data_IF_571085684662
#
_entry.id   IF_571085684662
#
_cell.length_a   1.000
_cell.length_b   1.000
_cell.length_c   1.000
_cell.angle_alpha   90.00
_cell.angle_beta   90.00
_cell.angle_gamma   90.00
#
_symmetry.space_group_name_H-M   'P 1'
#
loop_
_entity.id
_entity.type
_entity.pdbx_description
1 polymer ?
#
# COMPACT_ATOMS: atom_id res chain seq x y z
N UNK A 1 -5.96 -42.30 27.23
CA UNK A 1 -6.35 -40.94 27.73
C UNK A 1 -7.64 -41.02 28.50
N UNK A 2 -7.38 -41.27 30.07
CA UNK A 2 -9.08 -41.64 30.93
C UNK A 2 -9.38 -40.84 31.28
N UNK A 3 -10.53 -41.31 31.69
CA UNK A 3 -11.55 -39.84 32.51
C UNK A 3 -10.94 -38.62 33.47
N UNK A 4 -9.91 -39.65 34.11
CA UNK A 4 -9.32 -38.80 35.13
C UNK A 4 -8.13 -37.68 35.26
N UNK A 5 -8.17 -37.78 33.89
CA UNK A 5 -6.95 -36.88 32.91
C UNK A 5 -7.70 -35.56 33.11
N UNK A 6 -9.01 -35.46 32.40
CA UNK A 6 -9.76 -34.32 32.17
C UNK A 6 -10.13 -33.78 33.29
N UNK A 7 -10.29 -34.76 34.61
CA UNK A 7 -10.85 -33.70 35.39
C UNK A 7 -9.09 -33.21 36.35
N UNK A 8 -8.22 -33.55 36.20
CA UNK A 8 -7.03 -32.48 36.49
C UNK A 8 -6.56 -31.27 35.35
N UNK A 9 -7.38 -31.33 34.45
CA UNK A 9 -7.26 -30.23 33.31
C UNK A 9 -8.26 -29.33 33.81
N UNK A 10 -8.93 -29.36 34.51
CA UNK A 10 -10.04 -28.32 34.71
C UNK A 10 -10.08 -27.37 35.83
N UNK A 11 -8.86 -27.21 35.88
CA UNK A 11 -8.75 -25.94 36.78
C UNK A 11 -8.58 -25.06 35.22
N UNK A 12 -8.73 -23.86 35.60
CA UNK A 12 -8.37 -22.63 34.88
C UNK A 12 -6.98 -22.37 34.00
N UNK A 13 -6.37 -23.10 33.07
CA UNK A 13 -5.32 -22.59 32.89
C UNK A 13 -4.85 -21.75 32.71
N UNK A 14 -4.11 -21.05 33.70
CA UNK A 14 -3.83 -19.64 33.39
C UNK A 14 -2.98 -19.27 32.22
N UNK A 15 -2.10 -19.87 31.49
CA UNK A 15 -2.03 -19.82 30.28
C UNK A 15 -2.72 -19.87 29.26
N UNK A 16 -3.65 -20.32 29.30
CA UNK A 16 -4.95 -20.12 28.49
C UNK A 16 -5.53 -19.22 28.95
N UNK A 17 -6.01 -18.32 29.86
CA UNK A 17 -6.38 -16.96 30.52
C UNK A 17 -5.97 -16.02 30.03
N UNK A 18 -4.09 -16.25 29.66
CA UNK A 18 -2.98 -15.03 29.27
C UNK A 18 -3.27 -14.86 28.08
N UNK A 19 -3.15 -16.18 26.85
CA UNK A 19 -3.34 -16.38 25.66
C UNK A 19 -5.18 -15.89 25.26
N UNK A 20 -5.83 -15.92 26.71
CA UNK A 20 -7.12 -15.22 25.67
C UNK A 20 -7.11 -13.62 26.22
N UNK A 21 -6.29 -13.43 27.40
CA UNK A 21 -6.03 -11.82 27.53
C UNK A 21 -5.63 -11.15 26.66
N UNK A 22 -4.43 -11.44 26.00
CA UNK A 22 -3.36 -11.40 24.51
C UNK A 22 -4.74 -10.78 23.39
N UNK A 23 -5.42 -12.08 23.76
CA UNK A 23 -6.28 -12.06 22.30
C UNK A 23 -7.06 -11.11 22.47
N UNK A 24 -7.97 -11.05 23.46
CA UNK A 24 -8.78 -9.54 23.66
C UNK A 24 -7.93 -8.07 23.87
N UNK A 25 -7.15 -7.93 24.34
CA UNK A 25 -6.23 -6.83 23.77
C UNK A 25 -5.87 -6.59 22.24
N UNK A 26 -7.06 -6.06 21.71
CA UNK A 26 -6.78 -6.04 20.42
C UNK A 26 -5.74 -4.74 20.34
N UNK A 27 -4.35 -4.53 20.23
CA UNK A 27 -3.46 -3.74 19.85
C UNK A 27 -3.47 -3.77 18.66
N UNK A 28 -4.15 -2.96 18.13
CA UNK A 28 -4.39 -2.34 17.14
C UNK A 28 -2.86 -1.54 16.79
N UNK A 29 -2.14 -2.30 16.43
CA UNK A 29 -0.39 -1.60 16.31
C UNK A 29 -0.73 -1.00 14.73
N UNK A 30 -1.26 0.48 14.57
CA UNK A 30 -0.85 0.85 13.19
C UNK A 30 0.92 0.67 12.71
N UNK A 31 1.05 -0.27 12.09
CA UNK A 31 2.42 -0.81 11.65
C UNK A 31 2.66 0.59 10.45
N UNK A 32 3.03 1.54 11.27
CA UNK A 32 3.87 3.04 9.93
C UNK A 32 5.22 2.05 9.97
N UNK A 33 5.61 2.02 8.68
CA UNK A 33 6.73 1.53 8.19
C UNK A 33 7.59 2.94 7.74
N UNK A 34 8.52 3.23 8.94
CA UNK A 34 9.18 4.14 8.89
C UNK A 34 10.07 4.90 7.41
N UNK A 35 10.46 3.77 6.80
CA UNK A 35 11.07 4.06 5.63
C UNK A 35 10.11 4.95 4.16
N UNK A 36 9.12 5.08 4.64
CA UNK A 36 8.19 5.90 3.55
C UNK A 36 7.68 6.96 3.96
N UNK A 37 8.67 7.64 3.27
CA UNK A 37 7.87 8.96 3.40
C UNK A 37 6.51 9.84 2.52
N UNK A 38 6.34 10.80 3.53
CA UNK A 38 4.68 11.06 2.78
C UNK A 38 4.40 12.51 3.15
N UNK A 39 4.07 13.90 2.44
CA UNK A 39 3.82 14.67 2.29
C UNK A 39 2.83 15.16 3.38
N UNK A 40 3.33 16.01 4.77
CA UNK A 40 2.22 16.40 5.51
C UNK A 40 1.63 17.41 5.15
N UNK A 41 0.13 17.49 5.58
CA UNK A 41 -0.92 17.92 5.31
C UNK A 41 -1.69 19.35 6.15
N UNK A 42 -2.13 19.73 5.48
CA UNK A 42 -2.39 21.73 6.73
C UNK A 42 -3.83 20.87 7.24
N UNK A 43 -4.10 21.73 7.96
CA UNK A 43 -5.41 21.99 8.28
C UNK A 43 -6.60 21.86 7.38
N UNK A 44 -6.61 22.92 6.52
CA UNK A 44 -7.01 22.95 4.82
C UNK A 44 -6.90 21.27 3.78
N UNK A 45 -6.29 20.81 4.18
CA UNK A 45 -5.93 19.29 3.58
C UNK A 45 -4.16 19.59 2.29
N UNK A 46 -4.31 20.56 2.93
CA UNK A 46 -3.28 20.93 1.54
C UNK A 46 -1.85 20.76 2.04
N UNK A 47 -0.78 20.16 1.17
CA UNK A 47 0.39 20.06 0.92
C UNK A 47 1.50 20.22 0.17
N UNK A 48 2.42 20.69 0.43
CA UNK A 48 3.40 20.97 -0.23
C UNK A 48 4.70 20.79 -0.05
N UNK A 49 5.54 19.81 -1.66
CA UNK A 49 7.02 19.41 -0.52
C UNK A 49 7.71 19.19 -2.05
N UNK A 50 9.35 19.38 -2.27
CA UNK A 50 10.05 19.10 -3.31
C UNK A 50 10.52 18.18 -3.13
N UNK A 51 10.71 17.12 -3.81
CA UNK A 51 11.58 15.62 -3.58
C UNK A 51 11.88 15.39 -5.54
N UNK A 52 13.33 14.83 -5.23
CA UNK A 52 14.09 14.24 -6.41
C UNK A 52 13.71 13.04 -6.09
N UNK A 53 13.61 12.66 -7.83
CA UNK A 53 13.07 11.21 -8.02
C UNK A 53 14.61 10.81 -7.84
N UNK A 54 14.88 9.15 -7.60
CA UNK A 54 16.99 8.55 -7.27
C UNK A 54 16.80 7.55 -8.53
N UNK A 55 17.87 7.54 -9.43
CA UNK A 55 18.03 6.56 -10.30
C UNK A 55 17.90 4.71 -9.87
N UNK A 56 17.81 3.67 -10.56
CA UNK A 56 17.96 2.97 -9.93
C UNK A 56 18.75 2.33 -9.06
N UNK A 57 18.63 1.82 -8.03
CA UNK A 57 20.26 1.28 -7.34
C UNK A 57 21.18 0.27 -8.04
N UNK A 58 22.45 0.08 -7.63
CA UNK A 58 22.97 -1.04 -8.42
C UNK A 58 22.11 -2.30 -8.46
N UNK A 59 22.13 -3.30 -9.72
CA UNK A 59 21.78 -4.21 -9.83
C UNK A 59 20.12 -4.56 -10.00
N UNK A 60 19.34 -3.20 -10.24
CA UNK A 60 17.92 -3.36 -10.45
C UNK A 60 18.18 -2.39 -11.81
N UNK A 61 16.99 -2.93 -12.89
CA UNK A 61 16.59 -2.32 -13.95
C UNK A 61 15.89 -1.07 -14.10
N UNK A 62 15.28 -0.68 -13.10
CA UNK A 62 14.17 0.34 -13.01
C UNK A 62 14.25 1.32 -12.08
N UNK A 63 13.75 2.38 -12.04
CA UNK A 63 14.02 3.30 -10.59
C UNK A 63 12.91 3.21 -9.79
N UNK A 64 11.97 2.15 -10.03
CA UNK A 64 10.50 2.50 -9.64
C UNK A 64 9.89 0.71 -9.58
N UNK A 65 9.05 0.73 -8.65
CA UNK A 65 7.94 -0.96 -8.38
C UNK A 65 7.04 -0.52 -8.32
N UNK A 66 6.34 -1.24 -9.26
CA UNK A 66 4.52 -1.23 -9.53
C UNK A 66 4.10 -2.28 -8.93
N UNK A 67 3.25 -1.81 -8.08
CA UNK A 67 2.70 -2.61 -6.94
C UNK A 67 1.10 -2.32 -7.26
N UNK A 68 0.10 -3.32 -7.26
CA UNK A 68 -1.19 -3.55 -6.85
C UNK A 68 -1.71 -3.70 -5.84
N UNK A 69 -2.88 -3.20 -5.11
CA UNK A 69 -3.30 -3.81 -3.77
C UNK A 69 -4.70 -3.24 -3.89
N UNK A 70 -5.45 -4.14 -2.92
CA UNK A 70 -6.94 -4.29 -2.52
C UNK A 70 -6.71 -3.92 -1.16
N UNK A 71 -7.84 -2.24 -1.12
CA UNK A 71 -8.49 -1.45 0.23
C UNK A 71 -9.43 -1.41 0.32
N UNK A 72 -10.47 -2.35 0.67
CA UNK A 72 -11.78 -2.31 1.01
C UNK A 72 -12.49 -2.72 2.03
N UNK A 73 -13.60 -2.27 2.94
CA UNK A 73 -14.24 -2.88 3.74
C UNK A 73 -15.39 -3.70 3.37
N UNK A 74 -15.15 -5.13 3.42
CA UNK A 74 -16.36 -5.92 3.41
C UNK A 74 -16.95 -6.14 4.40
N UNK A 75 -17.79 -7.32 4.08
CA UNK A 75 -18.55 -7.82 5.83
C UNK A 75 -17.95 -7.85 7.42
N UNK A 76 -16.62 -8.94 7.18
CA UNK A 76 -15.59 -8.87 7.98
C UNK A 76 -14.97 -7.87 8.21
N UNK A 77 -15.11 -6.69 8.00
CA UNK A 77 -14.23 -5.59 8.35
C UNK A 77 -13.15 -5.14 6.77
N UNK A 78 -12.17 -4.74 7.15
CA UNK A 78 -11.20 -4.00 6.02
C UNK A 78 -9.98 -5.37 5.51
N UNK A 79 -9.94 -5.33 3.95
CA UNK A 79 -9.05 -5.90 3.41
C UNK A 79 -8.36 -5.23 2.86
N UNK A 80 -6.75 -4.70 3.38
CA UNK A 80 -5.88 -4.29 3.05
C UNK A 80 -4.41 -4.34 2.96
N UNK A 81 -4.44 -5.61 1.32
CA UNK A 81 -3.81 -6.51 1.08
C UNK A 81 -2.98 -6.06 -0.58
N UNK A 82 -1.85 -7.26 -0.18
CA UNK A 82 -1.42 -6.69 -1.62
C UNK A 82 -1.60 -8.23 -2.77
N UNK A 83 -2.13 -7.24 -4.12
CA UNK A 83 -2.74 -7.63 -4.91
C UNK A 83 -1.30 -9.26 -6.19
N UNK A 84 -1.37 -10.58 -5.34
CA UNK A 84 -0.57 -11.10 -6.38
C UNK A 84 -0.44 -11.20 -7.82
N UNK A 85 -1.88 -10.76 -8.73
CA UNK A 85 -1.54 -9.80 -9.70
C UNK A 85 0.15 -9.45 -10.13
N UNK A 86 0.36 -8.31 -8.86
CA UNK A 86 1.54 -8.15 -9.28
C UNK A 86 2.80 -8.87 -9.90
N UNK A 87 2.85 -9.78 -9.57
CA UNK A 87 3.84 -10.86 -9.98
C UNK A 87 3.53 -11.85 -11.10
N UNK A 88 2.57 -11.66 -11.42
CA UNK A 88 1.34 -12.42 -12.77
C UNK A 88 1.07 -13.96 -11.57
N UNK A 89 0.82 -13.96 -10.58
CA UNK A 89 0.04 -14.91 -10.20
C UNK A 89 -1.75 -14.80 -10.05
N UNK A 90 -2.56 -15.53 -9.87
CA UNK A 90 -3.89 -15.59 -9.67
C UNK A 90 -4.20 -15.01 -8.46
N UNK A 91 -5.05 -14.12 -8.45
CA UNK A 91 -5.45 -13.34 -7.07
C UNK A 91 -7.63 -13.78 -7.05
N UNK A 92 -7.31 -14.43 -5.79
CA UNK A 92 -8.78 -14.65 -5.50
C UNK A 92 -10.07 -13.50 -5.91
N UNK A 93 -9.25 -12.37 -5.48
CA UNK A 93 -10.63 -11.00 -5.39
C UNK A 93 -10.77 -10.86 -7.10
N UNK A 94 -9.86 -10.74 -7.60
CA UNK A 94 -9.34 -10.13 -9.26
C UNK A 94 -10.34 -11.34 -9.57
N UNK A 95 -10.42 -12.61 -9.95
CA UNK A 95 -11.15 -13.50 -10.13
C UNK A 95 -12.97 -13.30 -9.58
N UNK A 96 -12.64 -13.22 -8.58
CA UNK A 96 -14.33 -12.94 -7.93
C UNK A 96 -14.81 -11.77 -8.20
N UNK A 97 -14.07 -10.99 -8.41
CA UNK A 97 -14.38 -9.26 -9.04
C UNK A 97 -14.78 -9.67 -10.54
N UNK A 98 -14.54 -10.49 -11.66
CA UNK A 98 -14.31 -10.81 -13.05
C UNK A 98 -16.21 -11.43 -12.76
N UNK A 99 -16.19 -12.09 -12.41
CA UNK A 99 -17.67 -13.09 -12.29
C UNK A 99 -18.62 -12.02 -11.78
N UNK A 100 -18.41 -11.23 -10.64
CA UNK A 100 -19.44 -9.99 -10.41
C UNK A 100 -19.97 -9.22 -11.58
N UNK A 101 -18.54 -8.38 -12.24
CA UNK A 101 -18.66 -7.82 -13.49
C UNK A 101 -19.34 -8.49 -14.41
N UNK A 102 -19.16 -9.70 -14.86
CA UNK A 102 -20.15 -10.28 -15.85
C UNK A 102 -21.39 -10.34 -15.86
N UNK A 103 -21.67 -10.86 -14.63
CA UNK A 103 -23.45 -10.69 -13.61
C UNK A 103 -24.16 -9.90 -14.73
N UNK A 104 -23.71 -9.15 -15.17
CA UNK A 104 -24.68 -7.91 -15.60
C UNK A 104 -25.77 -6.95 -14.98
N UNK A 105 -25.68 -7.59 -13.06
CA UNK A 105 -26.32 -6.96 -12.72
C UNK A 105 -25.26 -5.41 -12.36
N UNK A 106 -26.06 -4.74 -12.07
CA UNK A 106 -25.22 -3.50 -11.42
C UNK A 106 -24.62 -3.04 -9.97
N UNK A 107 -25.79 -3.56 -9.33
CA UNK A 107 -25.48 -4.22 -7.54
C UNK A 107 -23.89 -4.78 -7.89
N UNK A 108 -23.82 -5.95 -8.90
CA UNK A 108 -22.59 -6.62 -8.50
C UNK A 108 -21.47 -5.81 -9.43
N UNK A 109 -21.48 -5.23 -10.14
CA UNK A 109 -20.45 -4.05 -10.58
C UNK A 109 -19.95 -3.16 -9.61
N UNK A 110 -20.66 -2.76 -8.91
CA UNK A 110 -20.41 -1.75 -7.63
C UNK A 110 -19.46 -2.20 -6.75
N UNK A 111 -19.54 -3.61 -6.22
CA UNK A 111 -18.94 -4.67 -5.36
C UNK A 111 -17.62 -5.07 -5.91
N UNK A 112 -17.91 -5.03 -7.28
CA UNK A 112 -16.22 -5.17 -8.40
C UNK A 112 -15.54 -3.69 -8.38
N UNK A 113 -16.15 -2.89 -8.62
CA UNK A 113 -15.69 -1.12 -8.17
C UNK A 113 -14.80 -1.45 -6.80
N UNK A 114 -15.03 -1.32 -6.04
CA UNK A 114 -15.30 -1.05 -4.44
C UNK A 114 -14.04 -2.10 -4.27
N UNK A 115 -13.96 -2.98 -4.71
CA UNK A 115 -13.01 -4.34 -4.37
C UNK A 115 -11.92 -4.19 -5.53
N UNK A 116 -11.74 -3.43 -6.51
CA UNK A 116 -10.94 -2.97 -7.73
C UNK A 116 -9.69 -2.77 -6.89
N UNK A 117 -8.34 -3.97 -7.54
CA UNK A 117 -7.54 -3.23 -7.35
C UNK A 117 -7.00 -2.40 -7.56
N UNK A 118 -6.19 -1.23 -6.81
CA UNK A 118 -5.53 0.09 -6.90
C UNK A 118 -3.98 0.04 -7.39
N UNK A 119 -3.90 0.53 -7.96
CA UNK A 119 -2.10 0.82 -8.82
C UNK A 119 -1.47 1.33 -7.93
N UNK A 120 -0.23 1.32 -7.55
CA UNK A 120 0.47 2.10 -6.94
C UNK A 120 1.86 1.61 -7.47
N UNK A 121 2.87 3.20 -7.29
CA UNK A 121 4.34 2.85 -6.93
C UNK A 121 4.96 2.87 -5.83
N UNK A 122 6.51 3.09 -6.45
CA UNK A 122 7.35 2.99 -5.33
C UNK A 122 8.58 3.30 -6.04
N UNK A 123 9.23 4.91 -5.71
CA UNK A 123 10.56 4.70 -6.06
C UNK A 123 11.66 5.18 -4.51
N UNK A 124 12.84 5.02 -5.05
CA UNK A 124 13.60 5.57 -4.18
C UNK A 124 13.59 7.89 -4.58
N UNK A 125 13.51 8.38 -3.35
CA UNK A 125 13.37 9.91 -3.35
C UNK A 125 14.51 10.31 -2.31
N UNK A 126 15.00 12.13 -2.82
CA UNK A 126 15.45 12.63 -1.22
C UNK A 126 14.89 13.82 -1.18
N UNK A 127 14.55 13.89 -0.23
CA UNK A 127 13.36 15.80 0.09
C UNK A 127 14.58 16.09 -0.23
N UNK A 128 13.83 17.42 -0.77
CA UNK A 128 15.14 18.65 -1.19
C UNK A 128 14.41 19.81 -0.26
N UNK A 129 12.80 20.13 0.06
CA UNK A 129 12.30 20.70 0.78
C UNK A 129 11.41 20.29 1.07
N UNK A 130 11.03 20.11 2.66
CA UNK A 130 10.04 20.08 3.09
C UNK A 130 9.12 20.99 4.30
N UNK A 131 8.78 21.58 4.06
CA UNK A 131 8.28 22.94 4.87
C UNK A 131 7.69 22.85 6.18
N UNK A 132 6.92 21.86 6.41
CA UNK A 132 6.67 20.85 7.48
C UNK A 132 7.43 20.17 8.50
N UNK A 133 8.11 19.42 7.98
CA UNK A 133 9.27 18.58 8.32
C UNK A 133 10.68 19.02 7.73
N UNK A 134 11.45 19.64 8.62
CA UNK A 134 12.66 20.45 8.13
C UNK A 134 13.39 19.13 7.89
N UNK A 135 13.45 18.03 8.93
CA UNK A 135 14.28 17.50 9.29
C UNK A 135 14.80 15.95 8.24
N UNK A 136 13.69 16.10 7.67
CA UNK A 136 13.59 15.09 6.35
C UNK A 136 14.43 15.63 5.14
N UNK A 137 14.65 16.94 4.98
CA UNK A 137 15.48 17.78 4.14
C UNK A 137 17.04 16.92 3.53
N UNK A 138 17.24 16.49 2.48
CA UNK A 138 18.48 15.90 2.68
C UNK A 138 18.58 14.35 2.90
N UNK A 139 17.33 13.92 3.31
CA UNK A 139 17.69 12.31 3.38
C UNK A 139 16.80 11.53 2.37
N UNK A 140 17.23 10.30 2.30
CA UNK A 140 16.37 9.61 1.06
C UNK A 140 15.46 8.73 2.30
N UNK A 141 14.30 8.51 1.24
CA UNK A 141 12.91 7.72 1.78
C UNK A 141 12.87 6.63 0.61
N UNK A 142 11.81 5.60 0.86
CA UNK A 142 10.88 5.25 -0.22
C UNK A 142 9.51 6.34 -0.35
N UNK A 143 9.22 6.46 -1.51
CA UNK A 143 7.74 6.88 -1.56
C UNK A 143 6.87 6.50 -2.30
N UNK A 144 5.65 6.37 -2.31
CA UNK A 144 4.30 5.59 -2.50
C UNK A 144 3.66 6.70 -3.55
N UNK A 145 3.30 6.37 -4.66
CA UNK A 145 2.43 7.46 -5.37
C UNK A 145 1.46 6.88 -6.42
N UNK A 146 0.91 7.06 -6.62
CA UNK A 146 -0.40 7.01 -7.80
C UNK A 146 -0.09 7.23 -9.39
N UNK A 147 -0.97 6.71 -10.03
CA UNK A 147 -1.12 7.12 -11.48
C UNK A 147 -0.67 8.31 -11.96
N UNK A 148 -1.78 9.62 -10.96
CA UNK A 148 -1.23 10.40 -11.14
C UNK A 148 0.35 11.40 -11.32
N UNK A 149 0.74 10.99 -10.49
CA UNK A 149 2.16 10.92 -10.67
C UNK A 149 3.16 10.64 -11.44
N UNK A 150 3.10 9.20 -11.40
CA UNK A 150 4.00 8.60 -12.23
C UNK A 150 3.54 8.84 -13.88
N UNK A 151 2.49 9.36 -14.61
CA UNK A 151 1.48 9.94 -15.80
C UNK A 151 2.99 11.29 -15.96
N UNK A 152 2.94 12.10 -15.25
CA UNK A 152 3.72 13.18 -15.07
C UNK A 152 4.95 12.85 -15.40
N UNK A 153 5.97 11.93 -14.56
CA UNK A 153 6.59 11.93 -14.68
C UNK A 153 7.14 11.14 -16.40
N UNK A 154 6.39 10.30 -16.60
CA UNK A 154 6.35 9.47 -18.06
C UNK A 154 6.16 10.74 -18.95
N UNK A 155 5.35 11.90 -18.28
CA UNK A 155 5.20 12.69 -19.50
C UNK A 155 6.49 13.48 -19.63
N UNK A 156 7.67 13.39 -18.72
CA UNK A 156 8.72 14.51 -19.02
C UNK A 156 9.89 13.73 -19.45
N UNK A 157 9.68 12.50 -19.54
CA UNK A 157 10.38 11.64 -20.08
C UNK A 157 10.24 11.07 -22.06
N UNK A 158 8.31 11.47 -22.30
CA UNK A 158 8.24 11.21 -23.37
C UNK A 158 7.41 12.60 -24.10
N UNK A 159 7.98 13.63 -23.84
CA UNK A 159 7.25 14.99 -24.29
C UNK A 159 6.34 14.81 -25.68
N UNK A 160 4.59 15.20 -25.29
CA UNK A 160 4.10 15.36 -26.52
C UNK A 160 4.05 16.18 -27.28
N UNK A 161 4.75 17.51 -27.21
CA UNK A 161 5.18 18.45 -28.14
C UNK A 161 6.22 18.04 -28.89
N UNK A 162 6.38 19.32 -29.83
CA UNK A 162 8.14 19.23 -30.73
C UNK A 162 8.90 20.19 -30.00
N UNK A 163 8.54 20.84 -29.18
CA UNK A 163 9.13 21.89 -28.46
C UNK A 163 9.53 21.68 -26.74
N UNK A 164 9.08 20.38 -26.77
CA UNK A 164 9.41 20.44 -25.39
C UNK A 164 10.85 18.82 -25.51
N UNK A 165 11.54 19.71 -24.35
CA UNK A 165 13.35 18.55 -24.35
C UNK A 165 12.96 17.58 -23.48
N UNK A 166 13.05 15.83 -23.69
CA UNK A 166 12.80 14.67 -23.18
C UNK A 166 14.00 14.88 -21.75
N UNK A 167 13.30 15.09 -21.11
CA UNK A 167 14.01 14.90 -19.47
C UNK A 167 13.92 13.58 -18.79
N UNK A 168 15.26 13.14 -18.30
CA UNK A 168 15.09 12.25 -17.29
C UNK A 168 14.83 12.34 -15.79
N UNK A 169 13.70 12.27 -14.84
CA UNK A 169 13.52 13.25 -13.90
C UNK A 169 14.23 11.86 -12.85
N UNK A 170 14.73 10.73 -13.23
CA UNK A 170 15.58 10.17 -12.61
C UNK A 170 17.01 10.44 -12.39
N UNK A 171 17.70 11.25 -13.15
CA UNK A 171 19.20 11.42 -13.81
C UNK A 171 19.74 12.38 -12.54
#
# INVERSE_FOLDING_TARGET
MGFNDMKKSSGINKSLLEELNKISSGSTKSYQDDRFWKPERDKADNGFAIVRFLPAVDGEDVPFVRIFNHGFKGVGGWMIENCPTTIGLTCPVCEANSELWNSGVESDKDIARNRKRKLQYIANIMVVSDPKNPQNEGKVFLYKFGKKIFDKVNESMNPEFEDEEAINPFD
#
